data_IF_900066978615
#
_entry.id   IF_900066978615
#
_cell.length_a   1.000
_cell.length_b   1.000
_cell.length_c   1.000
_cell.angle_alpha   90.00
_cell.angle_beta   90.00
_cell.angle_gamma   90.00
#
_symmetry.space_group_name_H-M   'P 1'
#
loop_
_entity.id
_entity.type
_entity.pdbx_description
1 polymer ?
#
# COMPACT_ATOMS: atom_id res chain seq x y z
N UNK A 1 8.91 -3.91 -16.82
CA UNK A 1 8.82 -4.78 -15.85
C UNK A 1 9.43 -4.43 -14.09
N UNK A 2 8.49 -4.14 -13.43
CA UNK A 2 9.22 -3.83 -11.95
C UNK A 2 10.30 -4.51 -11.91
N UNK A 3 11.55 -4.04 -11.20
CA UNK A 3 12.49 -4.80 -10.27
C UNK A 3 12.40 -6.44 -9.17
N UNK A 4 12.81 -6.81 -9.27
CA UNK A 4 12.44 -7.85 -7.79
C UNK A 4 12.47 -6.89 -6.43
N UNK A 5 13.53 -6.07 -5.99
CA UNK A 5 13.19 -5.31 -4.86
C UNK A 5 11.85 -4.63 -5.00
N UNK A 6 11.47 -3.77 -6.02
CA UNK A 6 10.51 -3.50 -6.12
C UNK A 6 9.11 -4.30 -5.58
N UNK A 7 8.81 -5.32 -6.33
CA UNK A 7 7.88 -6.55 -6.22
C UNK A 7 8.25 -7.35 -4.42
N UNK A 8 9.05 -7.50 -4.02
CA UNK A 8 9.46 -7.40 -2.68
C UNK A 8 8.90 -6.65 -1.84
N UNK A 9 9.29 -5.30 -2.12
CA UNK A 9 8.77 -4.14 -1.05
C UNK A 9 7.05 -4.02 -1.21
N UNK A 10 6.30 -4.43 -2.53
CA UNK A 10 5.19 -4.56 -2.68
C UNK A 10 4.44 -5.78 -1.97
N UNK A 11 4.68 -6.78 -1.83
CA UNK A 11 4.68 -8.16 -1.23
C UNK A 11 4.44 -8.16 0.48
N UNK A 12 5.71 -7.10 0.81
CA UNK A 12 6.03 -6.98 1.98
C UNK A 12 4.72 -5.75 2.51
N UNK A 13 4.82 -5.08 1.94
CA UNK A 13 3.44 -3.66 2.20
C UNK A 13 2.55 -4.03 2.44
N UNK A 14 1.73 -5.27 1.79
CA UNK A 14 0.65 -6.23 1.30
C UNK A 14 0.60 -7.04 2.19
N UNK A 15 1.35 -7.73 2.71
CA UNK A 15 1.61 -7.89 4.05
C UNK A 15 1.03 -7.48 5.37
N UNK A 16 1.90 -6.39 5.31
CA UNK A 16 2.11 -5.68 6.32
C UNK A 16 0.09 -5.64 6.78
N UNK A 17 -0.07 -4.54 6.03
CA UNK A 17 -1.09 -4.33 5.86
C UNK A 17 -2.24 -5.33 5.96
N UNK A 18 -2.76 -6.44 5.40
CA UNK A 18 -3.29 -7.63 5.54
C UNK A 18 -2.97 -8.48 7.05
N UNK A 19 -2.20 -8.13 7.50
CA UNK A 19 -2.30 -8.11 8.88
C UNK A 19 -3.26 -7.10 9.98
N UNK A 20 -2.42 -6.06 9.83
CA UNK A 20 -3.48 -4.69 10.47
C UNK A 20 -5.10 -4.79 10.28
N UNK A 21 -5.66 -5.44 8.79
CA UNK A 21 -6.65 -5.79 8.47
C UNK A 21 -7.79 -6.37 9.25
N UNK A 22 -6.71 -8.32 9.36
CA UNK A 22 -7.33 -9.19 10.32
C UNK A 22 -7.76 -8.19 11.50
N UNK A 23 -6.59 -7.72 12.23
CA UNK A 23 -6.55 -7.63 13.38
C UNK A 23 -7.98 -6.80 14.05
N UNK A 24 -8.30 -5.41 12.97
CA UNK A 24 -9.52 -4.81 12.72
C UNK A 24 -10.70 -5.44 12.80
N UNK A 25 -10.83 -6.36 11.90
CA UNK A 25 -12.07 -7.34 11.81
C UNK A 25 -11.73 -8.04 12.55
N UNK A 26 -11.17 -8.70 13.60
CA UNK A 26 -11.10 -9.48 14.93
C UNK A 26 -12.04 -8.07 16.08
N UNK A 27 -11.24 -7.72 15.69
CA UNK A 27 -11.58 -6.51 17.26
C UNK A 27 -13.15 -5.75 16.93
N UNK A 28 -13.58 -5.91 15.14
CA UNK A 28 -15.22 -5.35 15.41
C UNK A 28 -15.95 -6.66 15.05
N UNK A 29 -15.55 -7.54 14.94
CA UNK A 29 -16.70 -9.19 14.78
C UNK A 29 -16.74 -9.79 15.91
N UNK A 30 -15.80 -10.25 16.49
CA UNK A 30 -15.52 -11.16 17.21
C UNK A 30 -15.62 -10.63 18.85
N UNK A 31 -15.89 -9.20 19.00
CA UNK A 31 -16.67 -8.66 19.71
C UNK A 31 -15.68 -7.86 21.36
N UNK A 32 -14.03 -8.05 20.82
CA UNK A 32 -13.28 -7.90 21.86
C UNK A 32 -13.27 -5.97 22.13
N UNK A 33 -13.70 -6.02 23.17
CA UNK A 33 -13.60 -4.87 23.82
C UNK A 33 -12.39 -3.70 24.34
N UNK A 34 -12.24 -3.24 22.78
CA UNK A 34 -10.98 -2.16 23.26
C UNK A 34 -11.60 -0.57 24.21
N UNK A 35 -10.66 -0.11 24.87
CA UNK A 35 -10.91 1.35 25.25
C UNK A 35 -11.10 2.33 23.66
N UNK A 36 -11.50 3.53 23.71
CA UNK A 36 -11.73 4.37 23.13
C UNK A 36 -10.41 4.45 22.53
N UNK A 37 -8.91 4.91 23.00
CA UNK A 37 -7.97 5.18 22.90
C UNK A 37 -7.49 4.09 22.41
N UNK A 38 -7.43 3.01 22.51
CA UNK A 38 -6.84 1.50 21.51
C UNK A 38 -7.60 1.45 20.30
N UNK A 39 -8.96 1.50 20.45
CA UNK A 39 -9.78 1.30 18.99
C UNK A 39 -9.11 2.42 18.35
N UNK A 40 -8.69 3.76 18.50
CA UNK A 40 -8.86 5.03 17.84
C UNK A 40 -6.54 4.34 17.10
N UNK A 41 -6.26 4.16 17.86
CA UNK A 41 -5.11 3.11 17.77
C UNK A 41 -4.87 2.58 16.81
N UNK A 42 -5.39 0.89 16.75
CA UNK A 42 -5.64 0.55 16.22
C UNK A 42 -5.75 1.03 14.61
N UNK A 43 -7.29 1.42 14.58
CA UNK A 43 -7.37 1.82 13.17
C UNK A 43 -6.48 3.10 12.88
N UNK A 44 -6.14 4.25 13.25
CA UNK A 44 -4.68 4.85 12.75
C UNK A 44 -3.25 3.89 12.56
N UNK A 45 -3.04 2.64 13.22
CA UNK A 45 -1.90 1.63 12.19
C UNK A 45 -2.61 1.30 11.37
N UNK A 46 -4.00 0.78 10.61
CA UNK A 46 -3.99 -0.07 9.91
C UNK A 46 -3.93 1.08 8.29
N UNK A 47 -4.82 2.29 8.98
CA UNK A 47 -4.71 3.38 7.88
C UNK A 47 -3.11 3.45 7.39
N UNK A 48 -2.10 3.63 8.06
CA UNK A 48 -0.72 3.74 8.06
C UNK A 48 -0.44 2.66 7.29
N UNK A 49 -0.84 1.17 7.11
CA UNK A 49 -0.14 0.45 6.61
C UNK A 49 -0.70 0.34 5.30
N UNK A 50 -2.02 0.95 5.25
CA UNK A 50 -2.66 0.84 3.63
C UNK A 50 -1.91 1.95 2.70
N UNK A 51 -1.76 3.08 3.57
CA UNK A 51 -0.77 3.82 3.02
C UNK A 51 0.10 3.38 2.71
N UNK A 52 1.13 3.07 3.09
CA UNK A 52 2.37 2.18 2.87
C UNK A 52 2.40 0.92 1.54
N UNK A 53 1.15 0.06 1.71
CA UNK A 53 1.03 -0.13 0.50
C UNK A 53 0.40 0.11 -1.10
N UNK A 54 -0.21 1.51 -0.85
CA UNK A 54 -0.70 2.02 -1.51
C UNK A 54 0.43 2.72 -2.62
N UNK A 55 1.31 2.96 -1.73
CA UNK A 55 2.98 3.60 -2.21
C UNK A 55 3.51 2.62 -2.70
N UNK A 56 3.89 1.54 -1.92
CA UNK A 56 4.35 0.59 -3.28
C UNK A 56 3.85 -0.12 -4.51
N UNK A 57 2.54 0.10 -4.22
CA UNK A 57 1.65 -0.58 -5.19
C UNK A 57 1.72 1.03 -6.52
N UNK A 58 1.63 2.34 -6.33
CA UNK A 58 1.96 2.92 -7.19
C UNK A 58 3.14 2.48 -7.57
N UNK A 59 4.23 2.48 -7.10
CA UNK A 59 5.66 2.21 -6.98
C UNK A 59 5.84 0.76 -8.41
N UNK A 60 4.72 -0.06 -7.89
CA UNK A 60 5.11 -1.20 -8.85
C UNK A 60 4.42 -0.80 -10.28
N UNK A 61 3.69 0.04 -10.23
CA UNK A 61 2.84 0.45 -11.56
C UNK A 61 3.63 1.44 -12.49
N UNK A 62 4.41 1.96 -11.81
CA UNK A 62 5.33 2.93 -12.10
C UNK A 62 4.84 4.43 -12.44
N UNK A 63 3.52 4.99 -11.36
CA UNK A 63 2.61 5.77 -11.22
C UNK A 63 3.21 6.81 -10.30
N UNK A 64 4.25 6.53 -9.47
CA UNK A 64 4.98 7.59 -8.61
C UNK A 64 5.40 8.45 -9.27
N UNK A 65 4.83 9.89 -9.47
CA UNK A 65 4.75 11.10 -9.85
C UNK A 65 6.19 11.86 -9.43
N UNK A 66 6.62 10.99 -8.38
CA UNK A 66 8.18 11.66 -8.41
C UNK A 66 9.50 10.78 -8.75
N UNK A 67 9.07 9.67 -9.72
CA UNK A 67 9.96 9.16 -10.76
C UNK A 67 9.41 10.21 -12.06
N UNK A 68 10.66 10.37 -12.45
CA UNK A 68 10.99 11.38 -14.00
C UNK A 68 9.94 10.39 -14.90
N UNK A 69 9.53 11.59 -15.76
CA UNK A 69 8.68 10.73 -17.29
C UNK A 69 9.26 9.58 -17.56
N UNK A 70 9.38 8.24 -17.68
CA UNK A 70 9.56 8.00 -18.72
C UNK A 70 9.87 8.44 -19.93
N UNK A 71 11.00 8.85 -20.66
CA UNK A 71 11.00 9.26 -21.91
C UNK A 71 9.99 8.49 -23.09
N UNK A 72 9.11 9.66 -23.61
CA UNK A 72 8.03 9.12 -24.21
C UNK A 72 8.64 8.98 -25.83
N UNK A 73 9.12 7.30 -26.19
CA UNK A 73 9.07 7.08 -27.15
C UNK A 73 8.31 7.32 -28.55
N UNK A 74 7.84 7.97 -28.72
CA UNK A 74 6.65 8.37 -29.64
C UNK A 74 7.04 9.13 -30.58
N UNK A 75 8.16 8.88 -31.03
CA UNK A 75 9.00 9.83 -32.38
C UNK A 75 7.71 8.88 -33.47
N UNK A 76 6.83 8.93 -33.83
CA UNK A 76 5.91 8.60 -34.66
C UNK A 76 6.35 9.18 -35.96
N UNK A 77 7.35 8.56 -36.98
CA UNK A 77 8.04 9.25 -37.90
C UNK A 77 6.18 9.46 -39.23
N UNK A 78 5.15 9.01 -39.32
CA UNK A 78 4.24 8.70 -40.24
C UNK A 78 3.29 10.26 -39.91
N UNK A 79 3.16 11.37 -39.23
CA UNK A 79 2.48 12.21 -38.88
C UNK A 79 3.06 13.83 -39.81
#
# INVERSE_FOLDING_TARGET
>A
MADEATRDAYRDAWQAWMKQLERVHEVLLEGERLSPDRLKGLLNREARAKQAYDEARLKLLGLDETAAPAPSGDENPFR
#
